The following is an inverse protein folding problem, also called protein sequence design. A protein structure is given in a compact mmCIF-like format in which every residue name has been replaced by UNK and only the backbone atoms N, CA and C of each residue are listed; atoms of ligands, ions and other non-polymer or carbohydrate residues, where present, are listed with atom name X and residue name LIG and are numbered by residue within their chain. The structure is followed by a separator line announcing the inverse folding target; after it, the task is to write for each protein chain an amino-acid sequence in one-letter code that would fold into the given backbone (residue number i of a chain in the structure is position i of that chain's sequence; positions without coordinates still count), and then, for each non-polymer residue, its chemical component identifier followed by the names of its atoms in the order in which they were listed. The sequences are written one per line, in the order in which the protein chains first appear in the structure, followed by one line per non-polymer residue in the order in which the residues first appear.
data_IF_095878495756
#
_entry.id   IF_095878495756
#
_cell.length_a   1.000
_cell.length_b   1.000
_cell.length_c   1.000
_cell.angle_alpha   90.00
_cell.angle_beta   90.00
_cell.angle_gamma   90.00
#
_symmetry.space_group_name_H-M   'P 1'
#
loop_
_entity.id
_entity.type
_entity.pdbx_description
1 polymer ?
#
# COMPACT_ATOMS: atom_id res chain seq x y z
N UNK A 1 -4.92 10.94 -2.12
CA UNK A 1 -5.56 10.52 -0.77
C UNK A 1 -4.41 9.55 0.09
N UNK A 2 -4.67 8.81 -0.22
CA UNK A 2 -3.52 7.49 0.76
C UNK A 2 -2.45 8.19 1.15
N UNK A 3 -1.52 8.45 0.63
CA UNK A 3 -0.03 9.48 1.20
C UNK A 3 -0.28 10.54 2.07
N UNK A 4 -1.57 10.92 2.11
CA UNK A 4 -1.99 12.67 2.96
C UNK A 4 -2.23 11.91 4.24
N UNK A 5 -3.27 11.12 4.15
CA UNK A 5 -4.14 10.07 5.63
C UNK A 5 -2.60 9.51 6.44
N UNK A 6 -1.68 8.93 5.64
CA UNK A 6 -0.61 7.92 6.44
C UNK A 6 0.66 9.12 6.68
N UNK A 7 0.74 10.16 5.98
CA UNK A 7 1.69 10.82 6.47
C UNK A 7 1.12 11.51 7.90
N UNK A 8 -0.51 12.34 7.96
CA UNK A 8 -0.65 12.78 8.85
C UNK A 8 -1.01 11.97 10.15
N UNK A 9 -1.57 10.58 9.91
CA UNK A 9 -1.92 10.08 11.06
C UNK A 9 -0.32 9.28 11.47
N UNK A 10 0.62 9.29 11.59
CA UNK A 10 2.04 8.82 12.19
C UNK A 10 2.85 10.37 12.77
N UNK A 11 2.15 11.53 12.32
CA UNK A 11 2.51 12.87 12.93
C UNK A 11 2.16 13.01 14.45
N UNK A 12 0.40 12.65 14.29
CA UNK A 12 -0.11 12.73 15.16
C UNK A 12 0.08 11.20 16.85
N UNK A 13 0.29 10.19 16.20
CA UNK A 13 1.07 9.21 16.65
C UNK A 13 2.74 9.43 17.25
N UNK A 14 2.14 10.25 18.96
CA UNK A 14 4.00 11.00 19.47
C UNK A 14 4.77 9.73 19.86
N UNK A 15 5.08 8.29 19.05
CA UNK A 15 5.63 7.52 19.31
C UNK A 15 6.15 6.56 18.16
N UNK A 16 6.55 6.80 16.70
CA UNK A 16 6.80 5.50 15.76
C UNK A 16 6.76 4.16 16.18
N UNK A 17 6.73 4.03 18.07
CA UNK A 17 7.09 2.55 18.44
C UNK A 17 5.73 1.88 18.79
N UNK A 18 5.79 0.95 17.64
CA UNK A 18 4.33 -0.47 17.77
C UNK A 18 3.48 0.34 17.77
N UNK A 19 2.75 0.13 16.22
CA UNK A 19 1.62 0.41 15.50
C UNK A 19 0.62 -0.62 15.44
N UNK A 20 1.17 -1.77 16.37
CA UNK A 20 -0.15 -2.91 16.63
C UNK A 20 -0.14 -2.80 18.26
N UNK A 21 0.03 -1.71 18.75
CA UNK A 21 -0.58 -1.26 20.39
C UNK A 21 -1.85 -0.63 20.14
N UNK A 22 -2.42 -1.63 20.95
CA UNK A 22 -4.36 -1.69 21.16
C UNK A 22 -5.07 -0.01 21.04
N UNK A 23 -4.02 0.79 21.59
CA UNK A 23 -4.65 2.51 21.74
C UNK A 23 -3.90 3.32 20.01
N UNK A 24 -3.16 2.50 19.58
CA UNK A 24 -2.54 3.49 18.06
C UNK A 24 -3.71 2.22 17.08
N UNK A 25 -4.16 1.45 17.59
CA UNK A 25 -4.59 0.29 17.05
C UNK A 25 -6.60 1.08 16.26
N UNK A 26 -6.79 1.22 17.66
CA UNK A 26 -8.24 2.16 17.68
C UNK A 26 -8.11 3.48 17.05
N UNK A 27 -7.43 4.08 17.20
CA UNK A 27 -7.02 5.33 17.17
C UNK A 27 -6.44 6.13 15.64
N UNK A 28 -5.60 4.90 15.24
CA UNK A 28 -5.35 5.16 13.77
C UNK A 28 -5.75 4.15 12.96
N UNK A 29 -4.95 3.04 13.29
CA UNK A 29 -5.22 1.98 12.44
C UNK A 29 -6.68 1.74 11.51
N UNK A 30 -7.53 1.37 13.16
CA UNK A 30 -8.54 1.10 12.49
C UNK A 30 -9.71 2.04 11.61
N UNK A 31 -10.08 3.09 12.15
CA UNK A 31 -10.34 4.35 11.16
C UNK A 31 -10.08 4.08 9.44
N UNK A 32 -8.78 4.21 9.36
CA UNK A 32 -8.17 3.99 8.29
C UNK A 32 -8.23 2.63 7.87
N UNK A 33 -8.29 1.88 8.27
CA UNK A 33 -9.08 0.35 7.34
C UNK A 33 -10.43 0.75 7.37
N UNK A 34 -11.30 0.74 7.84
CA UNK A 34 -13.04 1.16 7.86
C UNK A 34 -12.95 1.97 6.33
N UNK A 35 -11.86 3.18 6.34
CA UNK A 35 -11.96 4.01 5.34
C UNK A 35 -11.60 3.56 3.99
N UNK A 36 -10.64 2.33 3.74
CA UNK A 36 -10.08 1.89 2.76
C UNK A 36 -10.69 0.72 2.28
N UNK A 37 -11.46 0.12 3.33
CA UNK A 37 -12.60 -1.19 3.16
C UNK A 37 -13.99 -0.60 2.40
N UNK A 38 -14.60 0.60 2.51
CA UNK A 38 -15.55 1.28 2.06
C UNK A 38 -14.91 1.25 0.37
N UNK A 39 -14.38 2.10 0.23
CA UNK A 39 -13.47 2.38 -0.99
C UNK A 39 -13.51 1.02 -1.85
N UNK A 40 -12.82 0.19 -1.43
CA UNK A 40 -12.91 -1.37 -2.00
C UNK A 40 -13.79 -1.91 -2.02
N UNK A 41 -14.87 -1.54 -0.73
CA UNK A 41 -16.59 -2.18 -1.45
C UNK A 41 -17.11 -1.33 -2.52
N UNK A 42 -16.94 -0.45 -2.47
CA UNK A 42 -17.26 0.52 -4.09
C UNK A 42 -16.74 0.30 -5.31
N UNK A 43 -15.67 -0.95 -5.06
CA UNK A 43 -15.54 -1.73 -6.48
C UNK A 43 -13.75 -1.57 -6.64
N UNK A 44 -13.40 -0.23 -6.38
CA UNK A 44 -12.13 -0.07 -6.44
C UNK A 44 -10.95 -1.18 -5.27
N UNK A 45 -10.50 -2.55 -6.55
CA UNK A 45 -9.58 -3.66 -5.98
C UNK A 45 -7.99 -2.59 -5.75
N UNK A 46 -7.66 -1.65 -6.59
CA UNK A 46 -6.54 -0.86 -6.11
C UNK A 46 -6.51 -0.20 -4.81
N UNK A 47 -6.63 -0.71 -4.06
CA UNK A 47 -6.16 -0.01 -2.54
C UNK A 47 -5.09 -0.44 -2.34
N UNK A 48 -4.82 -2.02 -2.45
CA UNK A 48 -4.47 -2.83 -1.93
C UNK A 48 -2.70 -2.11 -2.42
N UNK A 49 -2.72 -2.25 -3.50
CA UNK A 49 -1.94 -1.89 -4.71
C UNK A 49 -0.98 -0.85 -4.19
N UNK A 50 -1.97 0.43 -4.01
CA UNK A 50 -1.68 1.30 -3.60
C UNK A 50 -0.78 1.78 -2.25
N UNK A 51 -1.60 1.20 -1.21
CA UNK A 51 -0.80 0.96 0.18
C UNK A 51 0.90 0.32 -0.29
N UNK A 52 0.82 -0.65 -1.16
CA UNK A 52 2.12 -1.16 -1.07
C UNK A 52 2.96 -0.10 -2.39
N UNK A 53 2.19 0.65 -3.05
CA UNK A 53 3.10 1.42 -3.48
C UNK A 53 4.06 2.63 -2.89
N UNK A 54 2.94 3.12 -1.73
CA UNK A 54 3.48 4.34 -1.06
C UNK A 54 4.56 3.49 0.06
N UNK A 55 4.61 2.12 0.25
CA UNK A 55 5.39 1.34 1.06
C UNK A 55 6.55 1.46 0.57
N UNK A 56 6.91 1.14 -1.04
CA UNK A 56 7.89 1.70 -1.47
C UNK A 56 8.48 2.88 -1.62
N UNK A 57 7.97 4.03 -1.73
CA UNK A 57 7.85 5.14 -1.82
C UNK A 57 8.34 5.67 -0.76
N UNK A 58 7.63 5.75 0.73
CA UNK A 58 8.40 5.91 2.04
C UNK A 58 10.38 5.07 2.44
N UNK A 59 10.01 3.57 1.90
CA UNK A 59 11.39 3.28 2.07
C UNK A 59 12.51 3.43 0.96
N UNK A 60 11.91 4.54 -0.09
CA UNK A 60 13.37 5.11 -0.74
C UNK A 60 13.67 6.58 -0.14
N UNK A 61 12.96 7.31 1.11
CA UNK A 61 13.64 7.92 1.90
C UNK A 61 14.67 7.84 2.09
N UNK A 62 15.78 8.92 1.62
CA UNK A 62 17.13 8.75 1.53
C UNK A 62 17.46 9.99 2.78
N UNK A 63 16.85 10.81 2.99
CA UNK A 63 16.44 11.70 3.93
C UNK A 63 17.04 11.08 5.75
N UNK A 64 17.87 11.06 6.55
CA UNK A 64 18.25 11.07 7.45
C UNK A 64 17.07 10.94 8.37
N UNK A 65 16.90 12.71 8.68
CA UNK A 65 15.96 13.32 9.09
C UNK A 65 14.49 12.26 9.49
N UNK A 66 14.21 12.25 8.53
CA UNK A 66 12.71 11.80 8.11
C UNK A 66 12.92 10.03 8.20
N UNK A 67 14.00 9.33 8.02
CA UNK A 67 13.35 7.99 7.42
C UNK A 67 13.01 7.30 8.15
N UNK A 68 13.53 7.87 9.93
CA UNK A 68 12.35 6.91 10.92
C UNK A 68 10.86 7.07 10.72
N UNK A 69 10.26 8.53 10.87
CA UNK A 69 8.96 8.20 10.47
C UNK A 69 8.92 7.89 9.02
N UNK A 70 9.49 7.97 8.04
CA UNK A 70 9.15 7.27 7.07
C UNK A 70 9.40 5.51 6.79
N UNK A 71 10.08 5.02 8.04
CA UNK A 71 10.26 3.24 8.01
C UNK A 71 8.51 3.31 8.66
N UNK A 72 8.19 4.33 9.72
CA UNK A 72 6.85 3.60 10.10
C UNK A 72 5.81 3.96 9.36
N UNK A 73 5.92 5.12 8.56
CA UNK A 73 4.87 5.16 7.35
C UNK A 73 4.61 4.01 6.67
N UNK A 74 6.06 3.22 6.71
CA UNK A 74 6.22 2.06 5.17
C UNK A 74 5.43 0.50 6.17
N UNK A 75 5.67 1.19 7.05
CA UNK A 75 5.12 -0.35 7.96
C UNK A 75 3.34 -0.05 8.69
N UNK A 76 3.04 1.25 8.36
CA UNK A 76 1.53 1.40 8.49
C UNK A 76 0.79 1.01 7.25
N UNK A 77 1.62 1.31 6.05
CA UNK A 77 1.44 0.78 4.39
C UNK A 77 0.65 -0.68 4.38
N UNK A 78 2.01 -1.91 4.95
CA UNK A 78 2.23 -2.93 5.04
C UNK A 78 0.66 -3.28 5.92
N UNK A 79 0.96 -2.62 7.28
CA UNK A 79 -0.19 -3.68 8.47
C UNK A 79 -1.74 -3.07 7.22
N UNK A 80 -2.08 -1.64 6.80
CA UNK A 80 -3.11 -1.51 6.30
C UNK A 80 -3.96 -2.72 5.23
N UNK A 81 -3.00 -2.76 4.50
CA UNK A 81 -2.61 -3.63 3.00
C UNK A 81 -3.11 -5.42 2.96
N UNK A 82 -2.56 -5.66 4.99
CA UNK A 82 -2.98 -6.88 5.34
C UNK A 82 -4.40 -6.85 6.03
N UNK A 83 -4.71 -6.37 6.26
CA UNK A 83 -6.02 -5.94 7.12
C UNK A 83 -7.16 -5.59 5.81
N UNK A 84 -6.88 -4.96 4.83
CA UNK A 84 -7.97 -4.79 3.87
C UNK A 84 -7.74 -5.72 3.35
N UNK A 85 -6.83 -6.05 2.78
CA UNK A 85 -6.51 -7.69 2.25
C UNK A 85 -7.02 -9.09 2.35
N UNK A 86 -7.29 -8.93 4.07
CA UNK A 86 -7.81 -10.17 4.43
C UNK A 86 -9.47 -10.50 4.15
N UNK A 87 -9.49 -8.94 4.23
CA UNK A 87 -11.58 -9.01 3.91
C UNK A 87 -12.16 -10.02 2.97
N UNK A 88 -10.96 -9.91 1.77
CA UNK A 88 -11.64 -11.25 0.89
C UNK A 88 -11.01 -12.34 0.81
N UNK A 89 -10.27 -12.88 2.34
CA UNK A 89 -10.02 -14.13 2.26
C UNK A 89 -10.66 -15.57 2.21
N UNK A 90 -11.83 -15.33 2.23
CA UNK A 90 -13.20 -16.45 1.62
C UNK A 90 -12.91 -16.11 -0.21
N UNK A 91 -12.82 -15.46 -0.46
CA UNK A 91 -13.09 -15.58 -2.07
C UNK A 91 -11.82 -15.27 -2.87
N UNK A 92 -11.85 -16.27 -3.32
CA UNK A 92 -10.46 -16.43 -4.58
C UNK A 92 -10.13 -15.69 -5.72
N UNK A 93 -10.97 -15.29 -6.29
CA UNK A 93 -11.70 -14.37 -7.67
C UNK A 93 -10.94 -13.07 -7.54
N UNK A 94 -11.73 -12.68 -6.28
CA UNK A 94 -11.62 -11.49 -5.24
C UNK A 94 -9.28 -11.16 -5.21
N UNK A 95 -9.24 -12.50 -4.25
CA UNK A 95 -7.83 -12.25 -4.11
C UNK A 95 -7.12 -12.46 -4.88
N UNK A 96 -6.74 -13.00 -6.00
CA UNK A 96 -6.52 -13.26 -7.31
C UNK A 96 -6.14 -11.72 -7.69
N UNK A 97 -7.33 -11.17 -8.12
CA UNK A 97 -7.67 -9.95 -8.95
C UNK A 97 -7.33 -9.00 -8.25
N UNK A 98 -7.62 -8.92 -6.81
CA UNK A 98 -6.85 -7.95 -6.37
C UNK A 98 -5.08 -7.64 -6.49
N UNK A 99 -4.59 -9.03 -6.42
CA UNK A 99 -2.93 -9.52 -5.95
C UNK A 99 -2.50 -9.04 -7.95
N UNK A 100 -3.34 -9.97 -8.67
CA UNK A 100 -2.33 -9.49 -9.70
C UNK A 100 -2.93 -8.71 -10.76
N UNK A 101 -3.87 -7.90 -10.66
CA UNK A 101 -4.41 -6.58 -11.85
C UNK A 101 -3.20 -5.60 -11.66
N UNK A 102 -3.16 -5.19 -13.06
CA UNK A 102 -1.98 -4.57 -13.22
C UNK A 102 -2.87 -2.86 -13.43
N UNK A 103 -2.05 -1.89 -12.61
CA UNK A 103 -2.65 -0.65 -12.51
C UNK A 103 -1.70 -0.12 -12.64
N UNK A 104 -1.97 1.38 -13.80
CA UNK A 104 -1.39 2.42 -14.16
C UNK A 104 -0.68 3.10 -13.27
N UNK A 105 0.19 3.57 -12.59
CA UNK A 105 0.69 4.20 -11.95
C UNK A 105 0.72 5.85 -11.57
N UNK A 106 0.07 6.30 -12.81
CA UNK A 106 0.17 7.45 -12.30
C UNK A 106 -1.44 7.81 -12.80
N UNK A 107 -2.14 7.01 -12.94
CA UNK A 107 -3.66 7.26 -13.53
C UNK A 107 -4.20 7.91 -12.62
N UNK A 108 -4.75 9.48 -13.25
CA UNK A 108 -5.65 10.73 -12.33
C UNK A 108 -4.61 11.32 -11.46
N UNK A 109 -2.98 11.61 -11.42
CA UNK A 109 -2.00 12.51 -11.40
C UNK A 109 -2.44 13.84 -12.04
N UNK A 110 -1.73 14.70 -11.31
CA UNK A 110 -2.15 15.88 -11.65
C UNK A 110 -1.41 16.13 -12.98
N UNK A 111 -1.57 16.58 -14.20
CA UNK A 111 -0.64 17.30 -15.09
C UNK A 111 0.24 18.26 -15.18
N UNK A 112 0.73 18.89 -13.97
CA UNK A 112 2.09 19.62 -13.23
C UNK A 112 2.91 18.48 -12.78
N UNK A 113 2.22 17.52 -12.21
CA UNK A 113 3.41 16.30 -11.79
C UNK A 113 3.89 15.37 -12.68
N UNK A 114 2.58 14.98 -14.23
CA UNK A 114 3.03 14.06 -14.64
C UNK A 114 4.42 15.10 -15.72
N UNK A 115 4.18 16.17 -16.00
CA UNK A 115 5.04 16.90 -16.68
C UNK A 115 6.43 17.20 -15.95
N UNK A 116 6.69 17.31 -14.51
CA UNK A 116 8.23 16.90 -13.93
C UNK A 116 8.22 15.57 -14.18
N UNK A 117 7.58 14.51 -13.62
CA UNK A 117 7.56 12.74 -13.97
C UNK A 117 8.67 12.41 -15.64
N UNK A 118 8.05 13.56 -16.51
CA UNK A 118 8.48 12.95 -17.91
C UNK A 118 9.59 14.13 -17.97
N UNK A 119 10.07 15.33 -17.60
CA UNK A 119 11.13 15.97 -17.53
C UNK A 119 12.37 15.27 -16.59
N UNK A 120 12.00 14.54 -15.67
CA UNK A 120 12.96 13.83 -15.03
C UNK A 120 13.48 12.41 -15.11
N UNK A 121 12.83 11.85 -16.31
CA UNK A 121 13.46 10.66 -16.59
C UNK A 121 12.40 10.51 -17.98
N UNK A 122 13.39 9.91 -18.93
CA UNK A 122 13.28 9.57 -20.51
C UNK A 122 12.25 8.63 -20.55
N UNK A 123 11.08 8.19 -19.93
CA UNK A 123 10.33 6.91 -20.30
C UNK A 123 9.50 7.61 -20.42
N UNK A 124 8.45 6.81 -21.20
CA UNK A 124 7.14 6.68 -21.07
C UNK A 124 6.15 6.31 -20.09
N UNK A 125 5.70 7.01 -18.95
CA UNK A 125 5.10 6.97 -17.72
C UNK A 125 3.89 6.56 -17.90
N UNK A 126 3.13 6.47 -19.05
CA UNK A 126 1.92 5.43 -19.54
C UNK A 126 2.17 3.88 -19.49
N UNK A 127 3.25 3.48 -19.57
CA UNK A 127 3.54 1.94 -19.37
C UNK A 127 3.94 1.78 -18.42
N UNK A 128 4.20 2.70 -17.51
CA UNK A 128 4.77 2.39 -16.21
C UNK A 128 3.55 1.85 -15.07
N UNK A 129 3.26 0.62 -15.10
CA UNK A 129 2.32 -0.60 -14.54
C UNK A 129 2.78 -1.26 -13.63
N UNK A 130 1.60 -1.51 -12.49
CA UNK A 130 2.27 -2.93 -11.43
C UNK A 130 1.41 -3.31 -10.78
N UNK A 131 1.55 -4.33 -10.38
CA UNK A 131 0.69 -5.07 -9.78
C UNK A 131 0.80 -5.11 -8.31
N UNK A 132 -0.12 -5.54 -7.49
CA UNK A 132 0.19 -5.50 -5.59
C UNK A 132 0.98 -6.13 -5.35
N UNK A 133 1.18 -7.77 -5.54
CA UNK A 133 2.54 -8.61 -5.58
C UNK A 133 3.96 -8.18 -5.77
N UNK A 134 3.51 -7.64 -6.84
CA UNK A 134 5.32 -7.00 -7.42
C UNK A 134 5.59 -5.65 -6.46
N UNK A 135 4.45 -4.40 -6.16
CA UNK A 135 4.73 -3.66 -5.16
C UNK A 135 5.32 -4.41 -3.86
N UNK A 136 4.97 -5.29 -3.06
CA UNK A 136 5.07 -6.22 -2.19
C UNK A 136 6.55 -6.62 -1.91
N UNK A 137 6.33 -6.98 -2.79
CA UNK A 137 8.38 -7.82 -3.32
C UNK A 137 9.15 -6.38 -3.26
N UNK A 138 8.96 -5.50 -3.99
CA UNK A 138 9.93 -4.19 -4.30
C UNK A 138 9.82 -3.97 -2.61
N UNK A 139 8.42 -3.27 -2.34
CA UNK A 139 8.00 -3.09 -0.49
C UNK A 139 9.43 -4.09 0.48
N UNK A 140 9.86 -4.92 -0.04
CA UNK A 140 10.25 -5.92 1.06
C UNK A 140 8.90 -6.64 1.92
N UNK A 141 7.88 -6.78 1.78
CA UNK A 141 6.49 -6.63 2.50
C UNK A 141 6.34 -8.02 2.78
N UNK A 142 7.17 -8.44 3.95
CA UNK A 142 7.27 -10.30 4.13
C UNK A 142 6.52 -10.38 5.37
N UNK A 143 5.67 -9.72 6.22
CA UNK A 143 4.31 -9.72 6.70
C UNK A 143 2.96 -10.21 6.23
N UNK A 144 3.23 -9.25 4.32
CA UNK A 144 2.21 -9.05 4.12
C UNK A 144 2.05 -10.55 2.94
N UNK A 145 3.13 -10.55 2.32
CA UNK A 145 3.68 -12.26 1.41
C UNK A 145 3.41 -13.24 2.56
N UNK A 146 3.33 -13.17 4.02
CA UNK A 146 3.38 -14.71 4.76
C UNK A 146 1.90 -14.73 5.03
N UNK A 147 0.94 -13.67 4.58
CA UNK A 147 -0.70 -13.59 5.24
C UNK A 147 -1.39 -14.36 4.71
N UNK A 148 -2.49 -15.11 5.25
CA UNK A 148 -3.04 -16.43 4.89
C UNK A 148 -3.75 -16.06 3.62
N UNK A 149 -3.98 -14.75 3.25
CA UNK A 149 -5.04 -14.08 2.34
C UNK A 149 -3.85 -14.69 1.41
N UNK A 150 -2.63 -13.88 0.70
CA UNK A 150 -1.56 -13.90 0.34
C UNK A 150 -1.13 -15.14 -0.06
N UNK A 151 -1.22 -16.24 0.95
CA UNK A 151 -0.53 -17.22 0.98
C UNK A 151 -1.86 -18.65 0.18
N UNK A 152 -2.74 -18.16 0.01
CA UNK A 152 -3.43 -18.76 -0.87
C UNK A 152 -3.28 -18.55 -2.39
N UNK A 153 -3.57 -17.48 -2.63
CA UNK A 153 -2.72 -17.13 -3.98
C UNK A 153 -1.68 -17.50 -4.83
N UNK A 154 -0.84 -17.33 -4.05
CA UNK A 154 0.85 -17.75 -4.16
C UNK A 154 0.30 -19.46 -4.25
N UNK A 155 -0.27 -19.98 -3.70
CA UNK A 155 -0.04 -21.69 -3.95
C UNK A 155 -0.93 -21.76 -4.82
N UNK A 156 -2.16 -21.15 -5.23
CA UNK A 156 -3.09 -21.38 -6.28
C UNK A 156 -2.07 -20.99 -7.55
N UNK A 157 -1.13 -20.23 -7.43
CA UNK A 157 -0.36 -19.95 -8.62
C UNK A 157 0.73 -21.43 -8.88
N UNK A 158 0.88 -21.46 -7.75
CA UNK A 158 2.14 -22.96 -8.02
C UNK A 158 1.64 -23.95 -8.66
N UNK A 159 -0.07 -24.64 -8.49
CA UNK A 159 -0.57 -26.01 -8.56
C UNK A 159 -1.07 -25.52 -10.05
#
# INVERSE_FOLDING_TARGET
MIRSDITVGIILSKYAINLTAPDITYTLVQPLVEKYLAIQHNGNMSVVFCLLLNRVHFLRDENLLTKTISGSRACLCEILAIRIFRDYGNNMLKLTLTLTTTWPVYNGADPHMMQHARAERDDDLEDRVGNAIEMAILGKSKRFIKSSSCQKVINAIWT
#
